data_IF_459012298144
#
_entry.id   IF_459012298144
#
_cell.length_a   1.000
_cell.length_b   1.000
_cell.length_c   1.000
_cell.angle_alpha   90.00
_cell.angle_beta   90.00
_cell.angle_gamma   90.00
#
_symmetry.space_group_name_H-M   'P 1'
#
loop_
_entity.id
_entity.type
_entity.pdbx_description
1 polymer ?
#
# COMPACT_ATOMS: atom_id res chain seq x y z
N UNK A 1 38.99 -43.40 29.96
CA UNK A 1 38.04 -43.96 29.03
C UNK A 1 36.26 -43.58 29.30
N UNK A 2 35.80 -43.06 30.14
CA UNK A 2 34.26 -42.13 30.26
C UNK A 2 34.51 -41.45 30.16
N UNK A 3 35.70 -40.40 30.57
CA UNK A 3 35.88 -39.10 30.17
C UNK A 3 36.54 -38.89 28.96
N UNK A 4 37.12 -39.43 28.22
CA UNK A 4 37.30 -39.18 27.01
C UNK A 4 36.06 -39.30 26.15
N UNK A 5 34.88 -40.47 26.28
CA UNK A 5 34.12 -40.65 25.28
C UNK A 5 33.01 -39.45 25.60
N UNK A 6 32.82 -38.60 26.74
CA UNK A 6 32.32 -37.68 27.03
C UNK A 6 32.77 -36.19 25.95
N UNK A 7 34.29 -36.37 26.45
CA UNK A 7 34.64 -34.91 25.83
C UNK A 7 34.61 -35.40 23.94
N UNK A 8 34.57 -36.46 23.62
CA UNK A 8 34.42 -36.83 21.99
C UNK A 8 32.66 -36.34 21.87
N UNK A 9 31.90 -36.72 22.67
CA UNK A 9 30.52 -36.99 21.65
C UNK A 9 30.18 -35.09 22.27
N UNK A 10 30.65 -34.28 23.68
CA UNK A 10 30.49 -33.15 23.70
C UNK A 10 31.17 -32.12 22.16
N UNK A 11 32.17 -32.72 21.98
CA UNK A 11 33.16 -32.48 20.49
C UNK A 11 32.20 -32.24 19.38
N UNK A 12 31.45 -33.66 19.38
CA UNK A 12 31.08 -34.01 17.96
C UNK A 12 29.44 -33.35 18.34
N UNK A 13 28.58 -33.19 19.45
CA UNK A 13 27.91 -32.60 19.59
C UNK A 13 27.80 -31.01 18.69
N UNK A 14 28.51 -30.16 19.69
CA UNK A 14 29.58 -28.62 19.42
C UNK A 14 29.62 -28.69 17.62
N UNK A 15 30.36 -29.62 17.28
CA UNK A 15 30.32 -29.44 15.48
C UNK A 15 29.23 -29.92 14.89
N UNK A 16 28.18 -30.33 15.13
CA UNK A 16 27.06 -30.42 14.70
C UNK A 16 26.12 -29.36 14.66
N UNK A 17 26.62 -28.57 15.85
CA UNK A 17 25.58 -27.62 16.62
C UNK A 17 26.22 -26.32 15.76
N UNK A 18 27.32 -25.91 15.88
CA UNK A 18 28.06 -25.03 14.72
C UNK A 18 27.74 -25.20 13.16
N UNK A 19 27.99 -26.72 12.04
CA UNK A 19 27.55 -26.53 11.21
C UNK A 19 26.08 -26.58 10.68
N UNK A 20 24.94 -26.60 11.72
CA UNK A 20 23.47 -26.53 11.35
C UNK A 20 23.73 -24.59 12.01
N UNK A 21 23.93 -24.10 12.67
CA UNK A 21 24.16 -22.45 12.36
C UNK A 21 24.51 -22.45 11.50
N UNK A 22 25.19 -22.72 10.83
CA UNK A 22 26.09 -21.94 9.44
C UNK A 22 24.92 -22.08 8.43
N UNK A 23 24.28 -23.30 8.40
CA UNK A 23 23.17 -23.98 7.04
C UNK A 23 22.15 -23.00 7.45
N UNK A 24 21.66 -22.19 8.83
CA UNK A 24 21.13 -21.92 8.74
C UNK A 24 21.01 -20.47 8.95
N UNK A 25 22.23 -19.92 8.97
CA UNK A 25 22.75 -18.71 8.18
C UNK A 25 22.60 -18.41 6.72
N UNK A 26 23.40 -19.14 5.97
CA UNK A 26 23.14 -19.55 4.83
C UNK A 26 21.56 -19.09 4.22
N UNK A 27 21.10 -19.67 4.40
CA UNK A 27 19.65 -20.00 4.64
C UNK A 27 18.74 -18.60 4.47
N UNK A 28 19.18 -17.70 5.46
CA UNK A 28 18.75 -16.64 5.78
C UNK A 28 19.62 -15.82 4.66
N UNK A 29 20.65 -15.62 4.06
CA UNK A 29 21.29 -14.96 3.07
C UNK A 29 20.88 -15.26 1.90
N UNK A 30 20.09 -16.51 1.63
CA UNK A 30 19.99 -17.11 0.31
C UNK A 30 18.69 -16.65 -0.06
N UNK A 31 19.24 -15.76 -1.23
CA UNK A 31 17.73 -15.27 -2.22
C UNK A 31 16.45 -15.75 -2.48
N UNK A 32 16.53 -16.98 -2.71
CA UNK A 32 15.55 -17.81 -2.62
C UNK A 32 14.24 -17.66 -1.02
N UNK A 33 14.86 -17.40 -0.03
CA UNK A 33 14.01 -16.98 1.18
C UNK A 33 14.07 -15.10 1.27
N UNK A 34 15.55 -14.61 0.61
CA UNK A 34 14.49 -13.28 0.97
C UNK A 34 13.74 -13.00 -0.35
N UNK A 35 12.96 -13.76 -1.58
CA UNK A 35 12.73 -13.43 -2.41
C UNK A 35 10.97 -13.70 -1.77
N UNK A 36 10.88 -14.92 -1.08
CA UNK A 36 9.65 -15.93 -0.34
C UNK A 36 9.43 -14.86 0.81
N UNK A 37 10.51 -14.41 1.55
CA UNK A 37 9.97 -13.49 2.87
C UNK A 37 9.58 -12.09 1.89
N UNK A 38 9.61 -11.49 0.71
CA UNK A 38 9.46 -10.35 0.11
C UNK A 38 8.31 -9.83 0.04
N UNK A 39 7.65 -11.21 -0.53
CA UNK A 39 6.16 -11.19 -1.28
C UNK A 39 5.25 -11.06 0.18
N UNK A 40 5.44 -11.94 0.90
CA UNK A 40 4.49 -11.81 2.29
C UNK A 40 4.92 -10.68 3.57
N UNK A 41 6.07 -10.11 3.25
CA UNK A 41 6.27 -8.71 3.82
C UNK A 41 5.09 -7.65 3.22
N UNK A 42 5.49 -7.72 1.89
CA UNK A 42 4.69 -7.04 0.65
C UNK A 42 2.93 -7.06 1.33
N UNK A 43 2.55 -8.33 1.53
CA UNK A 43 1.41 -8.40 1.99
C UNK A 43 0.84 -8.00 3.07
N UNK A 44 2.06 -7.64 3.95
CA UNK A 44 1.89 -7.24 5.23
C UNK A 44 1.70 -5.90 5.01
N UNK A 45 2.66 -5.17 4.40
CA UNK A 45 2.90 -3.96 3.81
C UNK A 45 1.57 -3.19 2.99
N UNK A 46 0.48 -4.31 2.39
CA UNK A 46 -0.92 -4.13 1.83
C UNK A 46 -2.17 -4.71 2.70
N UNK A 47 -1.75 -5.51 3.94
CA UNK A 47 -2.74 -5.44 5.23
C UNK A 47 -3.89 -4.28 5.28
N UNK A 48 -5.00 -4.57 5.15
CA UNK A 48 -5.87 -3.36 5.97
C UNK A 48 -5.72 -2.80 7.10
N UNK A 49 -5.27 -3.43 8.16
CA UNK A 49 -5.17 -3.34 9.41
C UNK A 49 -3.89 -2.49 9.69
N UNK A 50 -3.31 -2.39 8.50
CA UNK A 50 -1.84 -1.59 9.15
C UNK A 50 -2.21 -0.28 9.29
N UNK A 51 -1.80 0.17 10.21
CA UNK A 51 -1.71 1.34 11.56
C UNK A 51 -0.47 2.89 10.83
N UNK A 52 0.59 1.96 10.18
CA UNK A 52 1.70 2.94 9.91
C UNK A 52 2.87 1.84 9.46
N UNK A 53 3.52 2.58 8.73
CA UNK A 53 4.84 1.95 7.71
C UNK A 53 6.34 2.36 8.45
N UNK A 54 6.52 2.95 9.25
CA UNK A 54 7.55 3.33 9.83
C UNK A 54 7.55 2.73 11.03
N UNK A 55 6.67 3.66 12.28
CA UNK A 55 6.60 3.51 13.98
C UNK A 55 6.24 2.14 13.96
N UNK A 56 7.11 1.61 14.71
CA UNK A 56 6.71 0.52 15.09
C UNK A 56 6.40 -0.54 14.52
N UNK A 57 6.75 -0.78 12.87
CA UNK A 57 5.84 -1.51 12.03
C UNK A 57 7.35 -2.86 12.28
N UNK A 58 8.10 -2.41 12.33
CA UNK A 58 9.02 -3.86 12.46
C UNK A 58 8.66 -4.49 13.27
N UNK A 59 8.74 -4.24 14.57
CA UNK A 59 8.37 -4.84 15.76
C UNK A 59 7.44 -5.40 15.58
N UNK A 60 6.12 -4.91 15.40
CA UNK A 60 4.74 -5.79 15.18
C UNK A 60 4.47 -6.62 13.97
N UNK A 61 5.71 -6.66 13.04
CA UNK A 61 5.87 -7.85 12.30
C UNK A 61 6.77 -9.12 12.50
N UNK A 62 7.51 -8.65 13.24
CA UNK A 62 8.76 -9.38 13.52
C UNK A 62 7.53 -10.28 14.88
N UNK A 63 6.95 -10.00 15.57
CA UNK A 63 5.90 -10.22 16.94
C UNK A 63 4.91 -11.23 15.66
N UNK A 64 4.47 -10.78 14.89
CA UNK A 64 3.66 -11.64 14.00
C UNK A 64 4.49 -12.88 13.17
N UNK A 65 5.58 -12.51 12.89
CA UNK A 65 6.56 -13.92 12.35
C UNK A 65 6.70 -14.97 13.41
N UNK A 66 6.91 -14.46 14.33
CA UNK A 66 7.16 -15.28 15.41
C UNK A 66 6.19 -16.39 16.04
N UNK A 67 5.13 -16.02 15.63
CA UNK A 67 4.17 -16.31 16.06
C UNK A 67 3.14 -17.34 14.61
N UNK A 68 3.19 -16.81 13.44
CA UNK A 68 3.45 -17.85 12.43
C UNK A 68 4.64 -18.03 11.35
N UNK A 69 5.07 -18.91 12.10
CA UNK A 69 6.72 -19.42 11.38
C UNK A 69 6.31 -20.23 9.76
N UNK A 70 5.43 -20.67 10.37
CA UNK A 70 5.31 -21.49 8.89
C UNK A 70 4.29 -20.34 7.82
N UNK A 71 3.65 -19.67 8.11
CA UNK A 71 3.33 -18.53 6.95
C UNK A 71 4.48 -18.06 6.60
N UNK A 72 5.31 -17.80 7.48
CA UNK A 72 6.51 -17.21 6.79
C UNK A 72 7.95 -17.69 6.39
N UNK A 73 7.43 -19.70 6.48
CA UNK A 73 8.48 -20.25 6.06
C UNK A 73 9.93 -20.16 6.62
N UNK A 74 10.00 -19.64 8.01
CA UNK A 74 11.07 -19.86 8.90
C UNK A 74 11.67 -21.40 9.23
N UNK A 75 12.61 -21.15 8.70
CA UNK A 75 13.45 -22.33 9.32
C UNK A 75 13.24 -23.02 10.60
N UNK A 76 12.95 -24.01 10.99
CA UNK A 76 13.05 -24.70 12.57
C UNK A 76 14.38 -24.46 13.32
N UNK A 77 14.58 -23.66 14.24
CA UNK A 77 15.81 -23.57 14.98
C UNK A 77 16.47 -22.27 15.15
N UNK A 78 15.33 -21.45 14.26
CA UNK A 78 16.02 -20.38 13.76
C UNK A 78 15.89 -18.96 14.78
N UNK A 79 14.78 -19.15 15.34
CA UNK A 79 14.06 -18.14 16.37
C UNK A 79 14.64 -18.44 17.57
N UNK A 80 15.28 -19.38 17.81
CA UNK A 80 15.87 -20.41 18.97
C UNK A 80 16.88 -19.83 19.40
N UNK A 81 17.46 -19.37 18.71
CA UNK A 81 19.17 -18.44 18.80
C UNK A 81 19.13 -17.03 18.28
N UNK A 82 19.22 -16.40 19.86
CA UNK A 82 19.34 -14.85 19.46
C UNK A 82 19.79 -13.99 18.77
N UNK A 83 20.72 -14.87 18.24
CA UNK A 83 22.13 -14.19 16.97
C UNK A 83 21.17 -14.20 15.42
N UNK A 84 20.61 -15.67 15.30
CA UNK A 84 19.60 -15.88 13.91
C UNK A 84 18.71 -15.13 13.90
N UNK A 85 18.37 -14.67 15.34
CA UNK A 85 16.99 -13.91 15.69
C UNK A 85 17.04 -12.72 15.01
N UNK A 86 17.89 -11.87 15.65
CA UNK A 86 18.90 -10.65 15.66
C UNK A 86 19.10 -10.42 14.05
N UNK A 87 19.66 -11.19 13.31
CA UNK A 87 19.96 -11.22 11.95
C UNK A 87 18.92 -11.42 10.99
N UNK A 88 17.55 -12.22 11.17
CA UNK A 88 15.96 -12.53 10.71
C UNK A 88 15.60 -10.91 10.78
N UNK A 89 16.07 -10.28 11.98
CA UNK A 89 15.74 -8.57 12.07
C UNK A 89 15.88 -7.60 11.34
N UNK A 90 17.12 -7.85 11.33
CA UNK A 90 17.57 -6.88 9.84
C UNK A 90 17.47 -7.22 8.55
N UNK A 91 17.29 -8.44 8.22
CA UNK A 91 16.63 -8.79 6.83
C UNK A 91 15.27 -8.52 6.73
N UNK A 92 14.71 -8.52 7.44
CA UNK A 92 13.18 -8.16 7.62
C UNK A 92 12.91 -6.40 7.76
N UNK A 93 14.09 -6.13 8.26
CA UNK A 93 14.27 -4.07 7.98
C UNK A 93 14.40 -3.61 6.56
N UNK A 94 15.86 -4.01 6.14
CA UNK A 94 15.73 -4.10 5.06
C UNK A 94 14.78 -4.70 3.57
N UNK A 95 14.41 -5.63 3.83
CA UNK A 95 13.07 -5.80 3.06
C UNK A 95 11.79 -4.95 3.16
N UNK A 96 11.64 -4.70 4.33
CA UNK A 96 10.30 -3.42 4.60
C UNK A 96 10.65 -1.92 3.88
N UNK A 97 12.15 -1.69 4.03
CA UNK A 97 13.14 -0.60 3.43
C UNK A 97 12.60 -0.33 2.04
N UNK A 98 13.01 -1.68 1.59
CA UNK A 98 12.96 -1.97 -0.39
C UNK A 98 11.27 -1.86 -0.86
N UNK A 99 10.64 -2.84 0.02
CA UNK A 99 8.82 -2.35 -0.43
C UNK A 99 8.77 -1.25 -0.26
N UNK A 100 9.20 -0.52 0.99
CA UNK A 100 8.38 1.11 0.95
C UNK A 100 9.44 1.75 -0.47
N UNK A 101 10.26 1.83 -1.15
CA UNK A 101 11.09 2.14 -1.98
C UNK A 101 10.35 2.01 -3.24
N UNK A 102 10.27 0.48 -2.96
CA UNK A 102 9.61 -0.03 -4.80
C UNK A 102 8.23 0.65 -4.71
N UNK A 103 6.97 0.42 -3.95
CA UNK A 103 5.43 0.98 -3.97
C UNK A 103 5.59 2.58 -4.00
N UNK A 104 6.77 3.13 -3.10
CA UNK A 104 6.90 4.79 -3.81
C UNK A 104 6.93 5.06 -5.23
N UNK A 105 8.12 4.29 -6.04
CA UNK A 105 9.15 3.93 -7.02
C UNK A 105 7.63 3.95 -8.39
N UNK A 106 6.87 3.01 -7.99
CA UNK A 106 5.93 2.62 -9.00
C UNK A 106 4.79 3.48 -8.97
N UNK A 107 4.63 3.85 -7.50
CA UNK A 107 3.67 5.07 -7.44
C UNK A 107 3.93 6.50 -8.31
N UNK A 108 5.14 6.40 -8.40
CA UNK A 108 5.56 7.66 -8.63
C UNK A 108 5.51 7.73 -10.76
N UNK A 109 5.74 6.35 -10.88
CA UNK A 109 5.70 6.05 -12.09
C UNK A 109 4.43 6.11 -12.55
N UNK A 110 3.30 5.43 -11.68
CA UNK A 110 2.11 5.07 -12.41
C UNK A 110 1.24 6.19 -12.73
N UNK A 111 2.03 7.77 -11.86
CA UNK A 111 1.23 8.83 -11.72
C UNK A 111 1.46 9.43 -13.14
N UNK A 112 2.80 9.53 -13.57
CA UNK A 112 3.07 10.34 -14.38
C UNK A 112 2.60 9.54 -16.24
N UNK A 113 2.99 7.84 -16.16
CA UNK A 113 2.33 6.58 -17.31
C UNK A 113 1.00 6.80 -17.24
N UNK A 114 0.32 7.31 -16.01
CA UNK A 114 -1.55 7.02 -15.68
C UNK A 114 -2.01 5.39 -15.67
N UNK A 115 -1.05 4.62 -15.28
CA UNK A 115 -1.28 3.76 -15.12
C UNK A 115 -2.61 2.36 -14.05
N UNK A 116 -3.17 2.05 -14.21
CA UNK A 116 -3.66 1.57 -13.27
C UNK A 116 -3.34 0.71 -11.82
N UNK A 117 -4.37 1.05 -10.89
CA UNK A 117 -3.49 0.66 -9.60
C UNK A 117 -3.16 -1.36 -9.56
N UNK A 118 -4.19 -1.42 -10.39
CA UNK A 118 -4.13 -2.95 -10.81
C UNK A 118 -2.58 -3.40 -11.35
N UNK A 119 -2.27 -2.40 -12.25
CA UNK A 119 -1.01 -2.93 -12.60
C UNK A 119 0.11 -2.50 -11.85
N UNK A 120 0.14 -1.65 -11.53
CA UNK A 120 0.82 -1.20 -10.57
C UNK A 120 1.22 -2.04 -9.31
N UNK A 121 -0.14 -2.96 -8.75
CA UNK A 121 -0.27 -3.96 -7.53
C UNK A 121 0.19 -4.96 -8.00
N UNK A 122 0.26 -5.59 -9.30
CA UNK A 122 1.06 -7.20 -10.27
C UNK A 122 2.43 -7.04 -10.51
N UNK A 123 2.88 -5.60 -10.59
CA UNK A 123 3.95 -5.17 -11.03
C UNK A 123 5.14 -4.85 -9.57
N UNK A 124 4.52 -5.08 -8.71
CA UNK A 124 5.27 -4.74 -7.37
C UNK A 124 5.30 -5.95 -6.57
N UNK A 125 4.13 -7.21 -6.75
CA UNK A 125 4.12 -8.16 -6.24
C UNK A 125 5.07 -9.29 -7.22
N UNK A 126 5.83 -9.65 -6.45
CA UNK A 126 7.00 -10.43 -7.71
C UNK A 126 6.31 -12.13 -8.50
N UNK A 127 6.92 -11.94 -9.58
CA UNK A 127 6.62 -13.30 -10.34
C UNK A 127 7.13 -14.56 -9.71
N UNK A 128 5.46 -15.38 -10.03
CA UNK A 128 6.09 -16.51 -8.88
C UNK A 128 5.58 -16.55 -7.40
N UNK A 129 5.45 -15.66 -6.83
CA UNK A 129 5.03 -15.54 -5.20
C UNK A 129 3.88 -16.31 -5.03
N UNK A 130 3.01 -16.31 -6.01
CA UNK A 130 1.29 -17.09 -5.60
C UNK A 130 0.39 -16.55 -4.46
N UNK A 131 1.15 -14.86 -4.58
CA UNK A 131 0.54 -13.94 -4.39
C UNK A 131 -0.78 -13.39 -4.97
N UNK A 132 -2.11 -13.76 -4.76
CA UNK A 132 -3.61 -13.46 -5.83
C UNK A 132 -3.63 -11.62 -4.76
N UNK A 133 -3.78 -10.97 -6.06
CA UNK A 133 -4.14 -9.52 -6.18
C UNK A 133 -5.45 -9.27 -5.73
N UNK A 134 -6.11 -8.81 -4.76
CA UNK A 134 -7.66 -8.20 -4.78
C UNK A 134 -7.38 -7.25 -4.07
N UNK A 135 -9.34 -6.72 -4.45
CA UNK A 135 -9.44 -5.36 -4.55
C UNK A 135 -8.94 -4.55 -2.76
N UNK A 136 -9.03 -5.30 -1.62
CA UNK A 136 -8.15 -4.84 -0.66
C UNK A 136 -7.14 -4.21 -0.65
N UNK A 137 -6.20 -4.95 -1.40
CA UNK A 137 -4.55 -4.66 -1.87
C UNK A 137 -5.12 -3.15 -2.77
N UNK A 138 -6.16 -3.29 -3.94
CA UNK A 138 -6.11 -2.02 -4.41
C UNK A 138 -6.23 -0.85 -3.61
N UNK A 139 -7.39 -0.91 -3.05
CA UNK A 139 -7.86 0.37 -1.98
C UNK A 139 -6.36 0.27 -1.25
N UNK A 140 -5.66 -0.40 -0.48
CA UNK A 140 -4.27 0.60 -0.41
C UNK A 140 -3.07 1.10 -0.77
N UNK A 141 -3.15 0.65 -2.22
CA UNK A 141 -2.61 1.27 -3.56
C UNK A 141 -3.09 2.25 -3.35
N UNK A 142 -4.57 2.08 -3.98
CA UNK A 142 -4.87 4.23 -4.28
C UNK A 142 -4.60 4.96 -2.98
N UNK A 143 -5.16 4.23 -1.82
CA UNK A 143 -4.54 5.60 -0.64
C UNK A 143 -3.02 6.27 -0.10
N UNK A 144 -1.91 4.98 -0.64
CA UNK A 144 -1.08 5.17 -0.84
C UNK A 144 -0.62 6.25 -2.27
N UNK A 145 -1.04 6.04 -3.64
CA UNK A 145 -1.10 7.02 -4.75
C UNK A 145 -1.67 8.36 -3.85
N UNK A 146 -2.85 8.43 -3.73
CA UNK A 146 -3.77 9.87 -3.41
C UNK A 146 -2.37 10.43 -2.37
N UNK A 147 -2.27 9.71 -1.01
CA UNK A 147 -1.25 10.65 -0.43
C UNK A 147 0.01 10.94 -1.04
N UNK A 148 0.68 9.89 -2.01
CA UNK A 148 1.80 10.38 -2.38
C UNK A 148 1.71 11.80 -3.49
N UNK A 149 0.58 12.23 -4.11
CA UNK A 149 0.15 13.20 -4.69
C UNK A 149 0.31 14.12 -3.91
N UNK A 150 -0.76 14.01 -2.47
CA UNK A 150 -0.72 15.14 -1.86
C UNK A 150 0.45 15.80 -1.45
N UNK A 151 1.21 14.65 -0.67
CA UNK A 151 2.74 15.07 -0.07
C UNK A 151 3.25 15.66 -1.38
N UNK A 152 3.44 14.94 -2.89
CA UNK A 152 4.86 16.27 -3.41
C UNK A 152 3.94 17.27 -3.91
N UNK A 153 2.34 17.97 -4.16
CA UNK A 153 2.18 19.05 -4.27
C UNK A 153 2.58 19.76 -3.13
N UNK A 154 2.48 19.16 -1.61
CA UNK A 154 2.92 20.09 0.06
C UNK A 154 4.11 20.27 -0.70
N UNK A 155 5.05 19.81 -0.86
CA UNK A 155 6.25 19.88 -0.50
C UNK A 155 7.01 20.31 -1.96
N UNK A 156 6.32 20.62 -3.01
CA UNK A 156 6.70 21.84 -3.91
C UNK A 156 7.48 20.87 -5.07
N UNK A 157 7.65 19.36 -4.82
CA UNK A 157 8.60 18.73 -5.75
C UNK A 157 8.06 18.21 -6.64
N UNK A 158 8.48 18.77 -7.73
CA UNK A 158 8.09 18.52 -9.20
C UNK A 158 8.86 18.01 -9.72
N UNK A 159 10.27 17.75 -9.58
CA UNK A 159 11.31 17.03 -10.08
C UNK A 159 10.71 15.88 -11.15
N UNK A 160 9.88 14.59 -10.93
CA UNK A 160 9.78 13.54 -11.38
C UNK A 160 8.41 13.46 -12.00
N UNK A 161 7.07 14.34 -11.26
CA UNK A 161 5.81 14.59 -12.02
C UNK A 161 5.45 15.70 -11.75
N UNK A 162 4.39 16.25 -12.92
CA UNK A 162 4.50 17.57 -12.25
C UNK A 162 3.25 18.22 -11.76
N UNK A 163 2.73 19.45 -11.02
CA UNK A 163 2.03 19.52 -10.22
C UNK A 163 1.01 19.12 -11.22
N UNK A 164 0.45 19.38 -12.30
CA UNK A 164 -0.58 18.99 -13.40
C UNK A 164 -0.78 17.17 -13.46
N UNK A 165 0.25 16.37 -13.46
CA UNK A 165 -0.09 15.20 -13.65
C UNK A 165 -0.32 14.93 -11.85
N UNK A 166 -0.17 15.61 -10.87
CA UNK A 166 -0.61 15.24 -9.34
C UNK A 166 -1.66 15.69 -8.98
N UNK A 167 -2.57 16.85 -9.76
CA UNK A 167 -3.73 17.11 -9.40
C UNK A 167 -4.65 17.16 -10.31
N UNK A 168 -5.61 16.19 -9.52
CA UNK A 168 -7.30 16.21 -10.25
C UNK A 168 -8.44 16.56 -9.33
N UNK A 169 -9.80 16.50 -10.35
CA UNK A 169 -10.70 17.28 -9.18
C UNK A 169 -11.27 16.17 -7.94
N UNK A 170 -10.76 14.89 -8.52
CA UNK A 170 -11.18 13.59 -7.46
C UNK A 170 -10.16 13.80 -6.33
N UNK A 171 -9.14 14.86 -6.08
CA UNK A 171 -8.27 15.03 -5.21
C UNK A 171 -8.48 16.19 -4.24
N UNK A 172 -9.77 16.88 -4.66
CA UNK A 172 -10.13 18.11 -3.60
C UNK A 172 -10.79 17.72 -2.67
N UNK A 173 -11.70 16.43 -2.02
CA UNK A 173 -11.87 16.45 -1.19
C UNK A 173 -11.26 15.96 0.37
N UNK A 174 -10.02 15.93 -0.40
CA UNK A 174 -8.69 15.76 0.84
C UNK A 174 -7.71 16.74 0.68
N UNK A 175 -7.75 17.66 0.26
CA UNK A 175 -7.22 18.81 0.06
C UNK A 175 -7.53 20.08 1.13
N UNK A 176 -6.92 19.90 2.33
CA UNK A 176 -6.57 20.77 2.98
C UNK A 176 -6.44 22.55 2.92
N UNK A 177 -7.67 23.65 3.07
CA UNK A 177 -7.43 24.77 2.66
C UNK A 177 -5.90 25.57 1.67
N UNK A 178 -4.97 25.46 2.28
CA UNK A 178 -3.94 25.53 2.23
C UNK A 178 -2.92 25.06 0.80
N UNK A 179 -3.33 23.87 0.87
CA UNK A 179 -3.22 23.13 -0.38
C UNK A 179 -4.08 23.37 -1.80
N UNK A 180 -5.23 24.00 -1.26
CA UNK A 180 -6.66 24.12 -2.63
C UNK A 180 -5.54 25.60 -2.73
N UNK A 181 -5.52 26.28 -2.03
CA UNK A 181 -5.10 28.12 -2.22
C UNK A 181 -3.68 27.79 -3.24
N UNK A 182 -3.08 26.64 -2.93
CA UNK A 182 -1.77 26.42 -3.56
C UNK A 182 -2.00 25.95 -4.81
N UNK A 183 -2.75 25.04 -5.49
CA UNK A 183 -3.21 24.66 -6.27
C UNK A 183 -3.93 25.47 -7.30
N UNK A 184 -4.84 26.27 -6.88
CA UNK A 184 -5.50 27.43 -7.50
C UNK A 184 -4.32 28.03 -8.20
N UNK A 185 -3.47 28.93 -6.99
CA UNK A 185 -2.10 29.07 -7.45
C UNK A 185 -1.35 29.54 -9.12
N UNK A 186 -0.86 27.95 -8.63
CA UNK A 186 -0.02 27.18 -9.20
C UNK A 186 -0.57 26.68 -10.86
N UNK A 187 -2.16 26.23 -10.63
CA UNK A 187 -2.20 25.73 -11.74
C UNK A 187 -3.65 26.55 -12.33
N UNK A 188 -3.65 28.02 -11.88
CA UNK A 188 -4.59 29.33 -12.28
C UNK A 188 -5.92 28.54 -12.31
N UNK A 189 -6.65 27.79 -11.98
CA UNK A 189 -7.95 26.67 -11.51
C UNK A 189 -8.61 27.37 -10.43
N UNK A 190 -10.00 27.49 -10.75
CA UNK A 190 -10.88 27.77 -9.53
C UNK A 190 -11.23 26.18 -8.85
N UNK A 191 -10.81 26.18 -7.71
CA UNK A 191 -11.03 25.02 -7.02
C UNK A 191 -12.23 24.28 -6.62
N UNK A 192 -12.75 25.30 -6.18
CA UNK A 192 -14.32 25.58 -5.57
C UNK A 192 -14.94 25.70 -6.51
N UNK A 193 -15.16 26.43 -7.78
CA UNK A 193 -16.12 26.15 -9.02
C UNK A 193 -16.22 24.10 -9.30
N UNK A 194 -14.44 23.47 -9.50
CA UNK A 194 -14.78 22.03 -9.51
C UNK A 194 -15.57 21.13 -9.05
N UNK A 195 -15.68 21.89 -7.54
CA UNK A 195 -15.73 20.98 -6.82
C UNK A 195 -17.39 20.66 -6.87
N UNK A 196 -17.84 22.11 -7.14
CA UNK A 196 -19.70 22.02 -7.22
C UNK A 196 -19.99 21.92 -8.76
N UNK A 197 -18.87 21.48 -9.35
CA UNK A 197 -19.21 20.60 -10.76
C UNK A 197 -19.32 19.11 -10.74
N UNK A 198 -18.47 18.54 -9.64
CA UNK A 198 -18.08 17.24 -9.67
C UNK A 198 -18.91 16.74 -8.66
N UNK A 199 -19.55 17.09 -8.02
CA UNK A 199 -20.18 16.61 -6.51
C UNK A 199 -21.60 17.26 -6.14
N UNK A 200 -22.03 18.60 -6.32
CA UNK A 200 -23.27 19.32 -6.54
C UNK A 200 -24.44 18.92 -7.37
N UNK A 201 -23.82 18.74 -8.61
CA UNK A 201 -24.93 18.32 -10.25
C UNK A 201 -25.79 16.94 -10.09
N UNK A 202 -25.15 16.26 -8.83
CA UNK A 202 -26.72 15.30 -8.88
C UNK A 202 -28.03 15.85 -7.84
N UNK A 203 -27.71 17.15 -7.79
CA UNK A 203 -29.42 17.21 -6.86
C UNK A 203 -30.29 18.40 -7.89
N UNK A 204 -30.21 18.90 -8.69
CA UNK A 204 -30.98 19.79 -9.51
C UNK A 204 -31.93 19.35 -10.79
N UNK A 205 -31.14 18.24 -11.02
CA UNK A 205 -31.51 17.77 -12.30
C UNK A 205 -32.50 16.39 -12.37
N UNK A 206 -33.83 16.15 -11.54
CA UNK A 206 -34.75 15.64 -11.77
C UNK A 206 -35.36 15.94 -12.62
N UNK A 207 -35.92 15.65 -14.12
CA UNK A 207 -36.93 16.31 -14.93
C UNK A 207 -37.80 15.69 -14.33
N UNK A 208 -38.76 16.51 -13.44
CA UNK A 208 -40.39 16.13 -13.25
C UNK A 208 -41.17 15.89 -14.22
N UNK A 209 -41.53 14.42 -14.45
CA UNK A 209 -41.95 13.97 -15.28
C UNK A 209 -43.33 12.94 -14.07
N UNK A 210 -44.08 14.15 -13.99
CA UNK A 210 -45.45 13.67 -13.99
C UNK A 210 -46.12 13.14 -15.30
N UNK A 211 -45.96 11.36 -14.54
CA UNK A 211 -46.92 10.91 -15.44
C UNK A 211 -47.81 9.75 -14.60
N UNK A 212 -49.14 10.47 -14.46
CA UNK A 212 -50.16 9.51 -13.31
C UNK A 212 -49.87 7.81 -13.90
N UNK A 213 -49.74 6.82 -12.45
CA UNK A 213 -50.33 5.55 -12.82
C UNK A 213 -51.86 5.39 -12.96
N UNK A 214 -52.19 4.81 -14.21
CA UNK A 214 -53.40 3.86 -14.83
C UNK A 214 -53.30 3.89 -16.59
N UNK A 215 -52.80 2.45 -16.68
CA UNK A 215 -53.90 2.07 -17.69
C UNK A 215 -52.73 0.77 -18.70
N UNK A 216 -53.63 -0.59 -18.02
CA UNK A 216 -53.32 -1.74 -19.07
C UNK A 216 -54.79 -1.95 -19.31
N UNK A 217 -55.03 -1.90 -20.90
CA UNK A 217 -55.12 -3.44 -21.17
C UNK A 217 -54.52 -3.80 -22.32
N UNK A 218 -53.86 -5.13 -22.97
CA UNK A 218 -53.90 -5.91 -23.63
C UNK A 218 -53.73 -6.25 -25.45
N UNK A 219 -52.92 -7.07 -25.77
CA UNK A 219 -53.29 -7.95 -27.24
C UNK A 219 -52.10 -7.93 -28.41
N UNK A 220 -51.36 -8.55 -28.40
CA UNK A 220 -51.80 -9.53 -29.93
C UNK A 220 -50.45 -10.14 -30.04
N UNK A 221 -50.32 -11.51 -30.11
CA UNK A 221 -49.17 -12.51 -30.25
C UNK A 221 -48.85 -12.37 -31.63
N UNK A 222 -47.81 -12.39 -32.69
CA UNK A 222 -47.21 -13.34 -33.76
C UNK A 222 -45.88 -13.55 -33.24
N UNK A 223 -44.82 -14.36 -33.00
CA UNK A 223 -44.98 -15.97 -33.60
C UNK A 223 -43.08 -15.31 -34.79
N UNK A 224 -42.30 -15.98 -34.87
CA UNK A 224 -40.99 -16.25 -35.73
C UNK A 224 -39.80 -17.10 -34.88
N UNK A 225 -39.99 -17.79 -34.98
CA UNK A 225 -39.21 -18.53 -34.65
C UNK A 225 -37.75 -18.58 -35.94
N UNK A 226 -35.92 -18.69 -35.33
CA UNK A 226 -35.00 -19.54 -36.09
C UNK A 226 -34.07 -19.36 -34.86
N UNK A 227 -33.32 -20.95 -35.27
CA UNK A 227 -32.29 -21.50 -34.30
C UNK A 227 -30.79 -20.94 -35.08
N UNK A 228 -29.92 -21.81 -34.29
CA UNK A 228 -28.63 -22.01 -34.46
C UNK A 228 -27.49 -21.25 -35.65
N UNK A 229 -26.21 -20.93 -34.96
CA UNK A 229 -25.38 -21.60 -35.12
C UNK A 229 -23.76 -20.94 -34.50
N UNK A 230 -23.10 -21.87 -34.05
CA UNK A 230 -21.85 -22.00 -33.69
C UNK A 230 -20.63 -21.75 -34.61
N UNK A 231 -19.41 -21.07 -34.45
CA UNK A 231 -18.80 -20.37 -34.90
C UNK A 231 -17.58 -20.03 -34.54
N UNK A 232 -16.53 -21.29 -34.40
CA UNK A 232 -15.17 -20.92 -34.13
C UNK A 232 -14.25 -20.20 -35.22
N UNK A 233 -13.18 -19.39 -34.84
CA UNK A 233 -11.78 -19.35 -35.20
C UNK A 233 -11.67 -18.02 -34.57
N UNK A 234 -10.40 -18.02 -33.70
CA UNK A 234 -8.74 -18.37 -33.77
C UNK A 234 -8.68 -18.06 -34.86
N UNK A 235 -7.61 -16.89 -34.76
CA UNK A 235 -6.42 -16.64 -35.11
C UNK A 235 -5.21 -15.40 -33.97
N UNK A 236 -4.71 -15.75 -33.26
CA UNK A 236 -3.10 -15.40 -33.38
C UNK A 236 -2.66 -13.92 -33.16
N UNK A 237 -2.21 -13.33 -32.02
CA UNK A 237 -0.76 -14.27 -31.94
C UNK A 237 -0.30 -13.80 -29.83
N UNK A 238 0.22 -15.03 -29.88
CA UNK A 238 1.02 -15.05 -28.51
C UNK A 238 1.93 -13.97 -28.64
N UNK A 239 2.00 -13.54 -27.33
CA UNK A 239 3.03 -12.58 -26.85
C UNK A 239 4.08 -13.15 -25.85
N UNK A 240 4.84 -13.85 -26.27
CA UNK A 240 6.27 -14.58 -24.90
C UNK A 240 6.50 -13.11 -24.13
N UNK A 241 6.45 -13.74 -22.74
CA UNK A 241 6.76 -12.71 -21.92
C UNK A 241 8.21 -13.17 -21.88
N UNK A 242 9.47 -12.00 -22.38
CA UNK A 242 10.53 -11.90 -22.31
C UNK A 242 10.77 -11.90 -20.81
N UNK A 243 11.95 -12.03 -20.48
CA UNK A 243 12.20 -12.44 -18.78
C UNK A 243 13.00 -10.89 -18.84
N UNK A 244 12.43 -10.45 -17.97
CA UNK A 244 13.36 -8.75 -17.47
C UNK A 244 14.39 -8.93 -17.26
N UNK A 245 15.44 -8.71 -17.75
CA UNK A 245 16.56 -8.38 -17.57
C UNK A 245 17.15 -7.29 -17.10
N UNK A 246 18.38 -7.54 -16.33
CA UNK A 246 18.80 -6.82 -15.89
C UNK A 246 19.21 -5.65 -16.31
N UNK A 247 18.80 -4.32 -16.05
CA UNK A 247 19.79 -3.00 -16.32
C UNK A 247 19.96 -2.16 -14.69
N UNK A 248 21.59 -3.00 -14.65
CA UNK A 248 22.10 -2.17 -13.84
C UNK A 248 22.12 -0.99 -15.22
N UNK A 249 22.46 0.34 -15.07
CA UNK A 249 22.65 1.83 -15.45
C UNK A 249 21.74 2.57 -15.84
N UNK A 250 20.98 2.78 -14.84
CA UNK A 250 21.17 4.70 -15.23
C UNK A 250 21.54 4.87 -13.94
N UNK A 251 22.11 6.33 -13.65
CA UNK A 251 23.04 7.16 -12.56
C UNK A 251 21.77 7.26 -11.96
N UNK A 252 21.73 6.71 -10.14
CA UNK A 252 20.87 6.58 -8.92
C UNK A 252 21.78 7.90 -7.97
N UNK A 253 21.49 9.07 -8.26
CA UNK A 253 21.90 10.24 -7.53
C UNK A 253 20.66 10.16 -6.22
N UNK A 254 20.46 9.12 -5.39
CA UNK A 254 20.15 9.16 -4.60
C UNK A 254 20.01 7.97 -3.43
N UNK A 255 21.72 7.58 -3.04
CA UNK A 255 21.90 6.71 -1.75
C UNK A 255 21.98 7.04 -0.71
N UNK A 256 20.66 6.84 0.23
CA UNK A 256 20.59 7.38 1.37
C UNK A 256 21.40 6.06 2.29
N UNK A 257 22.39 6.28 2.01
CA UNK A 257 23.27 5.64 3.57
C UNK A 257 22.96 6.00 4.45
N UNK A 258 22.85 4.86 5.50
CA UNK A 258 22.49 5.48 7.31
C UNK A 258 24.13 5.43 6.96
N UNK A 259 24.84 6.62 7.60
CA UNK A 259 25.91 6.79 8.57
C UNK A 259 25.71 6.51 9.86
N UNK A 260 25.66 5.19 10.36
CA UNK A 260 26.37 4.88 12.06
C UNK A 260 26.39 6.07 12.26
N UNK A 261 26.17 7.12 13.37
CA UNK A 261 26.43 7.82 14.26
C UNK A 261 25.51 7.68 15.57
N UNK A 262 26.92 7.20 17.03
CA UNK A 262 25.92 7.10 18.02
C UNK A 262 26.02 8.34 18.85
N UNK A 263 24.75 8.63 18.91
CA UNK A 263 24.60 10.31 20.24
C UNK A 263 23.56 10.16 20.33
N UNK A 264 23.46 9.43 22.01
CA UNK A 264 23.57 10.26 23.14
C UNK A 264 21.66 9.68 23.34
N UNK A 265 20.68 8.98 23.88
CA UNK A 265 19.51 9.56 24.42
C UNK A 265 19.66 11.06 25.35
N UNK A 266 19.13 11.77 25.00
CA UNK A 266 18.64 12.81 25.90
C UNK A 266 16.24 12.60 25.77
N UNK A 267 16.14 11.80 26.90
CA UNK A 267 14.79 12.06 27.24
C UNK A 267 14.72 13.64 28.04
N UNK A 268 13.78 14.28 27.13
CA UNK A 268 13.50 15.58 27.47
C UNK A 268 11.96 15.48 27.14
N UNK A 269 11.19 15.69 28.39
CA UNK A 269 9.79 15.34 28.07
C UNK A 269 9.53 16.85 28.58
N UNK A 270 7.50 17.03 27.78
CA UNK A 270 7.09 18.04 27.77
C UNK A 270 7.10 19.20 27.26
N UNK A 271 6.46 19.55 26.46
CA UNK A 271 5.55 20.63 26.32
C UNK A 271 4.81 20.10 24.57
N UNK A 272 3.85 19.38 24.47
CA UNK A 272 2.48 20.01 25.33
C UNK A 272 1.73 21.00 24.12
N UNK A 273 1.71 21.20 23.05
CA UNK A 273 1.42 21.54 22.30
C UNK A 273 0.20 20.47 21.53
N UNK A 274 -0.73 20.36 21.85
CA UNK A 274 -1.64 19.61 20.47
C UNK A 274 -2.04 20.86 19.52
N UNK A 275 -1.30 20.92 18.73
CA UNK A 275 -1.76 21.27 17.39
C UNK A 275 -3.20 20.52 17.15
N UNK A 276 -4.12 20.97 17.41
CA UNK A 276 -5.35 20.82 17.02
C UNK A 276 -5.44 21.04 15.43
N UNK A 277 -5.90 20.17 14.91
CA UNK A 277 -6.04 19.75 13.15
C UNK A 277 -6.63 21.18 13.06
N UNK A 278 -5.66 22.45 12.33
CA UNK A 278 -6.41 23.39 12.08
C UNK A 278 -6.65 22.45 10.59
N UNK A 279 -8.32 22.95 10.49
CA UNK A 279 -8.92 22.82 8.88
C UNK A 279 -7.94 23.37 7.80
N UNK A 280 -7.24 24.51 8.17
CA UNK A 280 -6.78 25.39 7.13
C UNK A 280 -5.00 24.85 7.12
N UNK A 281 -4.53 24.14 8.20
CA UNK A 281 -3.36 24.05 7.60
C UNK A 281 -3.03 22.75 7.56
N UNK A 282 -2.54 22.02 6.22
CA UNK A 282 -1.78 20.61 5.82
C UNK A 282 -0.95 19.71 7.22
N UNK A 283 -0.12 21.31 7.48
CA UNK A 283 1.18 20.82 7.67
C UNK A 283 2.24 21.06 6.87
N UNK A 284 2.30 21.21 5.56
CA UNK A 284 3.71 21.82 5.00
C UNK A 284 4.11 23.39 4.99
N UNK A 285 3.58 24.06 6.04
CA UNK A 285 4.11 25.35 6.30
C UNK A 285 3.78 26.03 5.35
N UNK A 286 2.45 26.14 4.45
CA UNK A 286 2.15 27.13 3.51
C UNK A 286 1.52 27.93 4.20
N UNK A 287 1.02 28.07 5.48
CA UNK A 287 0.28 28.92 6.17
C UNK A 287 0.97 29.86 7.26
N UNK A 288 1.10 30.89 7.34
CA UNK A 288 2.51 31.84 7.66
C UNK A 288 1.86 32.31 9.25
N UNK A 289 2.72 31.53 10.51
CA UNK A 289 3.11 31.14 11.50
C UNK A 289 2.83 29.71 12.34
N UNK A 290 2.62 28.63 11.37
CA UNK A 290 2.64 27.71 11.61
C UNK A 290 3.88 26.83 11.22
N UNK A 291 4.10 25.66 12.04
CA UNK A 291 4.76 24.96 12.26
C UNK A 291 5.40 24.21 11.25
N UNK A 292 6.32 23.90 9.81
CA UNK A 292 6.42 23.11 8.61
C UNK A 292 6.51 21.70 9.39
N UNK A 293 5.50 20.89 9.77
CA UNK A 293 5.51 19.21 10.01
C UNK A 293 6.07 18.29 8.57
N UNK A 294 5.57 19.21 7.57
CA UNK A 294 6.28 18.25 6.26
C UNK A 294 7.33 18.91 5.55
N UNK A 295 8.47 18.12 4.64
CA UNK A 295 8.94 18.99 4.36
C UNK A 295 9.89 18.08 3.06
N UNK A 296 10.56 18.53 2.55
CA UNK A 296 11.56 17.22 1.23
C UNK A 296 12.43 16.46 2.41
N UNK A 297 12.77 17.39 3.24
CA UNK A 297 13.65 16.28 4.30
C UNK A 297 12.70 14.77 4.78
N UNK A 298 11.64 15.26 5.14
CA UNK A 298 10.96 14.57 5.90
C UNK A 298 10.30 12.97 5.26
N UNK A 299 10.40 12.28 5.36
CA UNK A 299 10.19 10.78 4.50
C UNK A 299 8.49 10.82 4.15
N UNK A 300 8.25 10.66 3.26
CA UNK A 300 6.89 10.56 2.62
C UNK A 300 6.28 9.25 3.65
N UNK A 301 6.89 8.50 3.90
CA UNK A 301 6.36 7.61 5.13
C UNK A 301 5.63 7.72 6.29
N UNK A 302 6.14 8.67 6.66
CA UNK A 302 5.73 9.91 8.01
C UNK A 302 4.79 10.73 8.06
N UNK A 303 4.45 11.03 6.90
CA UNK A 303 3.00 11.59 6.23
C UNK A 303 2.27 10.59 6.06
N UNK A 304 2.60 9.68 5.17
CA UNK A 304 1.19 8.64 5.21
C UNK A 304 1.26 8.38 7.03
N UNK A 305 2.28 7.35 7.50
CA UNK A 305 1.12 6.98 8.84
C UNK A 305 0.49 8.23 10.09
N UNK A 306 1.15 9.23 9.81
CA UNK A 306 0.01 10.53 10.08
C UNK A 306 -1.23 10.43 9.17
N UNK A 307 -1.58 10.24 7.97
CA UNK A 307 -2.65 10.52 7.51
C UNK A 307 -3.38 9.40 7.67
N UNK A 308 -2.56 7.91 7.72
CA UNK A 308 -3.85 7.23 8.72
C UNK A 308 -4.27 6.96 9.94
N UNK A 309 -3.30 7.80 10.95
CA UNK A 309 -3.82 8.21 11.76
C UNK A 309 -4.71 9.13 12.39
N UNK A 310 -4.74 10.31 11.13
CA UNK A 310 -6.20 11.03 11.59
C UNK A 310 -7.37 9.77 10.83
N UNK A 311 -7.17 8.97 9.52
CA UNK A 311 -8.53 8.40 9.29
C UNK A 311 -9.23 7.83 10.57
N UNK A 312 -8.20 7.02 11.18
CA UNK A 312 -8.61 6.63 12.54
C UNK A 312 -9.56 7.04 13.46
N UNK A 313 -8.76 8.33 13.68
CA UNK A 313 -9.35 9.36 14.60
C UNK A 313 -10.87 9.97 14.07
N UNK A 314 -10.99 9.98 12.88
CA UNK A 314 -12.22 10.49 12.65
C UNK A 314 -13.16 9.19 12.35
N UNK A 315 -12.66 8.53 12.10
CA UNK A 315 -13.53 7.10 12.29
C UNK A 315 -13.59 6.88 13.46
N UNK A 316 -13.03 6.94 14.61
CA UNK A 316 -13.23 6.62 16.26
C UNK A 316 -14.58 8.32 16.97
N UNK A 317 -14.34 8.88 16.19
CA UNK A 317 -15.08 10.42 16.44
C UNK A 317 -16.22 9.74 15.70
N UNK A 318 -16.53 9.48 14.48
CA UNK A 318 -17.81 8.77 13.85
C UNK A 318 -18.65 7.62 14.86
N UNK A 319 -18.24 6.35 15.28
CA UNK A 319 -18.97 6.05 16.44
C UNK A 319 -18.16 5.36 17.54
N UNK A 320 -18.38 5.02 18.65
CA UNK A 320 -17.98 4.03 19.25
C UNK A 320 -18.16 2.38 19.21
N UNK A 321 -18.07 2.25 18.45
CA UNK A 321 -18.29 0.85 18.19
C UNK A 321 -17.42 0.64 17.39
N UNK A 322 -16.79 -0.59 17.78
CA UNK A 322 -14.99 -0.71 17.01
C UNK A 322 -15.29 -1.31 15.73
N UNK A 323 -16.17 -2.00 15.46
CA UNK A 323 -17.22 -2.77 13.89
C UNK A 323 -17.64 -1.73 13.47
N UNK A 324 -17.65 -0.02 13.64
CA UNK A 324 -18.74 0.99 12.99
C UNK A 324 -17.80 1.00 12.45
N UNK A 325 -16.36 1.72 13.57
CA UNK A 325 -15.25 2.29 13.03
C UNK A 325 -14.59 1.58 11.76
N UNK A 326 -14.42 0.02 11.97
CA UNK A 326 -13.75 0.11 10.69
C UNK A 326 -14.61 -0.35 9.74
N UNK A 327 -15.69 -0.27 9.39
CA UNK A 327 -16.83 0.07 8.08
C UNK A 327 -16.70 1.40 7.70
N UNK A 328 -16.33 2.40 8.23
CA UNK A 328 -15.91 3.92 8.06
C UNK A 328 -14.92 4.40 7.18
N UNK A 329 -13.71 3.54 7.92
CA UNK A 329 -12.48 3.08 7.70
C UNK A 329 -12.61 2.64 6.05
N UNK A 330 -12.98 1.11 6.27
CA UNK A 330 -13.15 0.39 4.77
C UNK A 330 -13.74 1.79 3.15
N UNK A 331 -15.31 1.89 4.12
CA UNK A 331 -15.86 2.85 3.24
C UNK A 331 -15.11 4.20 2.65
N UNK A 332 -14.43 4.84 3.36
CA UNK A 332 -13.10 6.00 2.80
C UNK A 332 -12.56 4.96 1.77
N UNK A 333 -11.68 4.00 2.41
CA UNK A 333 -10.44 3.48 1.41
C UNK A 333 -11.14 2.88 0.20
N UNK A 334 -12.74 2.52 -0.17
CA UNK A 334 -13.27 2.10 -1.38
C UNK A 334 -13.49 3.40 -2.13
N UNK A 335 -14.35 4.88 -1.18
CA UNK A 335 -14.76 5.69 -2.04
C UNK A 335 -13.08 6.33 -3.04
N UNK A 336 -11.35 6.14 -2.25
CA UNK A 336 -10.67 6.37 -2.93
C UNK A 336 -10.61 5.74 -3.69
N UNK A 337 -10.39 4.22 -3.79
CA UNK A 337 -9.99 3.13 -5.00
C UNK A 337 -11.12 3.80 -6.15
N UNK A 338 -12.25 3.86 -5.92
CA UNK A 338 -13.25 4.41 -6.93
C UNK A 338 -12.68 5.63 -7.45
N UNK A 339 -12.32 6.48 -7.18
CA UNK A 339 -12.25 7.53 -7.18
C UNK A 339 -10.65 7.61 -8.07
N UNK A 340 -9.61 6.67 -7.67
CA UNK A 340 -8.30 6.30 -8.26
C UNK A 340 -8.95 5.61 -9.55
N UNK A 341 -9.51 4.85 -9.93
CA UNK A 341 -10.35 4.43 -10.80
C UNK A 341 -11.05 4.59 -12.42
N UNK A 342 -12.11 6.01 -11.29
CA UNK A 342 -12.29 6.51 -12.48
C UNK A 342 -11.17 7.87 -13.49
N UNK A 343 -10.44 7.99 -12.38
CA UNK A 343 -9.07 8.83 -12.72
C UNK A 343 -8.12 8.01 -13.79
N UNK A 344 -7.74 6.64 -13.48
CA UNK A 344 -6.61 5.87 -13.78
C UNK A 344 -7.32 4.55 -14.10
N UNK A 345 -8.24 4.49 -14.89
CA UNK A 345 -9.19 3.31 -15.67
C UNK A 345 -8.10 2.12 -15.77
N UNK A 346 -6.77 2.05 -16.93
CA UNK A 346 -6.17 1.47 -17.27
C UNK A 346 -6.80 1.29 -18.50
N UNK A 347 -5.63 0.06 -19.15
CA UNK A 347 -6.19 -0.37 -20.94
C UNK A 347 -7.37 -1.88 -20.45
N UNK A 348 -7.14 -2.82 -19.72
CA UNK A 348 -7.67 -3.50 -19.39
C UNK A 348 -9.32 -3.34 -18.39
N UNK A 349 -10.34 -3.93 -18.62
CA UNK A 349 -11.53 -3.41 -17.94
C UNK A 349 -11.46 -5.24 -16.78
N UNK A 350 -11.70 -4.37 -15.68
CA UNK A 350 -11.29 -5.14 -14.48
C UNK A 350 -12.87 -6.28 -14.52
N UNK A 351 -12.99 -6.94 -15.41
CA UNK A 351 -14.25 -7.46 -15.13
C UNK A 351 -14.29 -9.03 -15.04
N UNK A 352 -13.19 -9.45 -14.26
CA UNK A 352 -13.05 -11.11 -14.22
C UNK A 352 -12.13 -11.13 -13.04
N UNK A 353 -12.54 -10.37 -11.90
CA UNK A 353 -11.52 -10.46 -10.43
C UNK A 353 -12.22 -10.64 -9.25
N UNK A 354 -13.44 -11.53 -9.50
CA UNK A 354 -14.38 -12.21 -8.21
C UNK A 354 -14.23 -13.78 -8.30
N UNK A 355 -13.35 -13.52 -7.29
CA UNK A 355 -13.51 -15.49 -7.11
C UNK A 355 -12.24 -16.49 -7.28
N UNK A 356 -11.42 -15.48 -7.40
CA UNK A 356 -9.91 -16.33 -6.71
C UNK A 356 -9.88 -17.13 -5.15
N UNK A 357 -9.87 -18.01 -4.67
CA UNK A 357 -9.05 -18.65 -3.20
C UNK A 357 -8.11 -17.94 -2.96
N UNK A 358 -7.76 -17.05 -2.05
CA UNK A 358 -6.55 -16.34 -1.63
C UNK A 358 -5.42 -17.74 -1.09
N UNK A 359 -4.73 -17.51 -1.15
CA UNK A 359 -3.75 -18.52 -0.48
C UNK A 359 -3.61 -18.40 0.86
N UNK A 360 -3.79 -19.84 1.53
CA UNK A 360 -3.99 -19.86 3.16
C UNK A 360 -2.94 -18.80 3.70
N UNK A 361 -1.94 -18.93 3.42
CA UNK A 361 -0.89 -17.60 4.06
C UNK A 361 -1.06 -16.54 3.76
N UNK A 362 -1.64 -15.97 2.68
CA UNK A 362 -2.00 -14.51 2.35
C UNK A 362 -3.43 -14.15 3.67
N UNK A 363 -4.74 -14.88 3.63
CA UNK A 363 -5.86 -15.07 4.30
C UNK A 363 -5.43 -15.02 5.58
N UNK A 364 -4.50 -15.93 6.17
CA UNK A 364 -3.38 -15.72 7.92
C UNK A 364 -2.74 -14.00 7.71
N UNK A 365 -2.19 -13.52 6.87
CA UNK A 365 -1.76 -12.02 7.01
C UNK A 365 -2.89 -11.21 7.32
N UNK A 366 -3.82 -11.25 6.13
CA UNK A 366 -4.82 -10.11 6.15
C UNK A 366 -5.94 -10.56 7.34
N UNK A 367 -6.43 -11.32 8.19
CA UNK A 367 -7.11 -11.48 8.77
C UNK A 367 -6.27 -11.85 10.49
N UNK A 368 -5.07 -12.40 10.65
CA UNK A 368 -4.28 -12.29 11.67
C UNK A 368 -2.92 -11.08 12.19
N UNK A 369 -2.87 -10.10 11.51
CA UNK A 369 -1.88 -8.90 11.29
C UNK A 369 -2.91 -7.77 11.76
N UNK A 370 -3.11 -7.96 13.07
CA UNK A 370 -4.17 -6.65 13.41
C UNK A 370 -2.88 -5.70 14.41
N UNK A 371 -2.71 -4.42 14.40
CA UNK A 371 -2.21 -3.68 15.10
C UNK A 371 -3.24 -2.60 16.12
#
# INVERSE_FOLDING_TARGET
MLVDLKITLVKLCQGNKATRMQELKDALESKDFENGLYNRLFACMLSPNLTAYVTDTQCHIMDFIVKNRDVFKIPPGLLDDVELRAQLGKVVTKLLTNICCAIKTALTTSIVKRTSVADVTRSLARSGSGMEVDSTHWNRISLLRRLLRIFLIGVSDYKTASIKDLFSPYLVPSLKQDLRDKVTRELNIDVEQLERELFDADFDNAPRTDVNPSQVPTGTQVNGSHASSAGRDQNDPDMTYGPLTDQSGVQQDDLDTNGEDNESNVSGSANGVVLLDNPLDSGFGLVEGMPMRYNSTIKFWNFVDHSLLMMRKMAIESSPIVTEQEKELQKLFIEIFQADLAEFPGSKKVSKLISKTNPRWQTTIQSGLIW
#
